data_IF_310855671784
#
_entry.id   IF_310855671784
#
_cell.length_a   1.000
_cell.length_b   1.000
_cell.length_c   1.000
_cell.angle_alpha   90.00
_cell.angle_beta   90.00
_cell.angle_gamma   90.00
#
_symmetry.space_group_name_H-M   'P 1'
#
loop_
_entity.id
_entity.type
_entity.pdbx_description
1 polymer ?
#
# COMPACT_ATOMS: atom_id res chain seq x y z
N UNK A 1 19.66 -17.73 10.98
CA UNK A 1 18.64 -18.20 9.84
C UNK A 1 18.27 -16.50 9.59
N UNK A 2 18.69 -16.40 8.40
CA UNK A 2 18.64 -14.76 8.17
C UNK A 2 17.28 -14.49 7.94
N UNK A 3 16.34 -13.26 8.41
CA UNK A 3 15.31 -12.05 8.54
C UNK A 3 14.61 -12.64 6.32
N UNK A 4 13.38 -12.74 6.23
CA UNK A 4 13.24 -12.21 5.08
C UNK A 4 13.36 -10.71 4.67
N UNK A 5 14.03 -10.39 3.30
CA UNK A 5 14.51 -9.57 3.04
C UNK A 5 12.87 -8.05 3.07
N UNK A 6 12.79 -7.05 3.81
CA UNK A 6 11.50 -6.37 3.91
C UNK A 6 11.50 -4.76 2.56
N UNK A 7 10.71 -5.10 2.00
CA UNK A 7 10.64 -3.78 1.20
C UNK A 7 9.61 -2.76 1.69
N UNK A 8 10.21 -1.59 1.40
CA UNK A 8 9.02 -0.14 2.30
C UNK A 8 8.63 0.06 0.37
N UNK A 9 7.21 0.15 0.32
CA UNK A 9 6.13 0.53 -0.90
C UNK A 9 5.80 2.01 -0.78
N UNK A 10 6.36 2.73 -1.33
CA UNK A 10 5.75 4.27 -1.31
C UNK A 10 5.36 4.39 -2.83
N UNK A 11 3.87 4.34 -3.11
CA UNK A 11 3.09 4.47 -4.41
C UNK A 11 2.79 6.23 -4.38
N UNK A 12 2.31 6.90 -5.50
CA UNK A 12 2.50 7.88 -5.27
C UNK A 12 0.92 8.08 -5.24
N UNK A 13 0.09 8.88 -4.30
CA UNK A 13 -1.25 8.89 -4.21
C UNK A 13 -2.59 8.96 -5.30
N UNK A 14 -2.08 8.32 -6.32
CA UNK A 14 -2.63 8.01 -7.59
C UNK A 14 -3.82 6.81 -7.81
N UNK A 15 -4.88 6.59 -7.57
CA UNK A 15 -5.30 4.96 -8.05
C UNK A 15 -4.59 4.30 -8.71
N UNK A 16 -4.04 4.51 -9.57
CA UNK A 16 -3.58 3.61 -11.07
C UNK A 16 -2.20 2.68 -10.31
N UNK A 17 -1.33 4.12 -9.73
CA UNK A 17 -0.09 3.70 -9.15
C UNK A 17 -0.22 2.68 -7.63
N UNK A 18 -1.31 3.27 -7.29
CA UNK A 18 -1.31 1.99 -5.92
C UNK A 18 -1.64 0.56 -6.26
N UNK A 19 -2.53 0.59 -7.47
CA UNK A 19 -2.99 -0.37 -7.68
C UNK A 19 -1.86 -1.60 -8.80
N UNK A 20 -0.89 -0.74 -9.77
CA UNK A 20 0.44 -1.19 -9.91
C UNK A 20 1.19 -1.82 -9.13
N UNK A 21 1.78 -0.91 -7.79
CA UNK A 21 2.38 -1.02 -6.97
C UNK A 21 1.85 -2.13 -5.89
N UNK A 22 0.95 -2.80 -5.85
CA UNK A 22 -0.37 -3.48 -5.28
C UNK A 22 0.56 -4.98 -5.82
N UNK A 23 0.25 -5.04 -7.36
CA UNK A 23 0.70 -6.15 -7.67
C UNK A 23 1.82 -6.74 -7.95
N UNK A 24 2.84 -5.82 -8.24
CA UNK A 24 4.32 -5.69 -7.57
C UNK A 24 4.21 -6.59 -6.73
N UNK A 25 3.61 -5.89 -5.39
CA UNK A 25 4.37 -6.17 -3.89
C UNK A 25 3.60 -7.68 -3.78
N UNK A 26 2.44 -8.47 -4.54
CA UNK A 26 2.26 -9.70 -4.48
C UNK A 26 3.27 -10.68 -5.20
N UNK A 27 3.83 -10.07 -6.08
CA UNK A 27 4.91 -10.63 -6.91
C UNK A 27 5.81 -11.12 -6.17
N UNK A 28 6.54 -10.08 -5.29
CA UNK A 28 8.04 -9.82 -4.21
C UNK A 28 7.32 -11.23 -2.79
N UNK A 29 6.17 -11.07 -2.67
CA UNK A 29 5.79 -11.72 -1.50
C UNK A 29 5.96 -13.46 -2.20
N UNK A 30 5.52 -13.60 -2.96
CA UNK A 30 5.99 -15.10 -4.22
C UNK A 30 7.39 -15.14 -3.77
N UNK A 31 8.66 -14.24 -3.89
CA UNK A 31 9.76 -14.03 -3.83
C UNK A 31 10.47 -14.33 -2.72
N UNK A 32 9.59 -14.25 -1.51
CA UNK A 32 10.01 -14.06 -0.13
C UNK A 32 10.25 -13.52 0.67
N UNK A 33 9.70 -11.47 -0.04
CA UNK A 33 10.21 -11.08 0.43
C UNK A 33 8.49 -10.30 1.91
N UNK A 34 9.47 -9.54 2.57
CA UNK A 34 8.23 -8.94 3.49
C UNK A 34 8.20 -7.33 3.21
N UNK A 35 6.45 -7.22 3.19
CA UNK A 35 6.06 -6.17 2.45
C UNK A 35 5.62 -5.08 3.15
N UNK A 36 6.21 -3.48 3.51
CA UNK A 36 5.17 -2.84 4.24
C UNK A 36 5.18 -1.61 3.20
N UNK A 37 3.31 -1.85 2.80
CA UNK A 37 2.72 -1.20 1.82
C UNK A 37 2.48 0.71 2.34
N UNK A 38 3.30 1.70 2.30
CA UNK A 38 2.23 2.99 2.95
C UNK A 38 1.26 3.74 2.29
N UNK A 39 0.40 4.19 2.58
CA UNK A 39 -0.17 4.80 2.05
C UNK A 39 -0.77 6.34 2.78
N UNK A 40 -1.48 7.05 2.15
CA UNK A 40 -2.15 8.41 3.17
C UNK A 40 -3.25 8.03 3.60
N UNK A 41 -3.49 8.42 4.96
CA UNK A 41 -4.93 8.32 5.51
C UNK A 41 -5.64 8.42 5.22
N UNK A 42 -6.00 9.80 4.01
CA UNK A 42 -6.69 9.79 3.23
C UNK A 42 -7.48 8.07 2.21
N UNK A 43 -6.32 7.65 1.51
CA UNK A 43 -6.45 6.73 0.96
C UNK A 43 -6.42 4.74 1.80
N UNK A 44 -6.09 5.42 2.71
CA UNK A 44 -5.90 3.99 3.68
C UNK A 44 -6.88 3.04 3.65
N UNK A 45 -8.07 4.20 4.09
CA UNK A 45 -9.30 3.51 3.79
C UNK A 45 -10.09 2.79 2.84
N UNK A 46 -9.93 3.49 1.85
CA UNK A 46 -10.24 3.14 -0.10
C UNK A 46 -9.52 1.82 -0.50
N UNK A 47 -8.43 1.61 -0.29
CA UNK A 47 -7.22 0.69 0.13
C UNK A 47 -7.97 -0.57 0.20
N UNK A 48 -7.70 -0.34 1.52
CA UNK A 48 -7.55 -1.44 3.19
C UNK A 48 -9.48 -1.93 2.76
N UNK A 49 -10.54 -1.27 2.28
CA UNK A 49 -11.81 -1.94 1.89
C UNK A 49 -11.65 -2.60 0.42
N UNK A 50 -10.91 -2.03 -0.21
CA UNK A 50 -10.98 -3.19 -1.42
C UNK A 50 -10.22 -4.26 -1.42
N UNK A 51 -9.09 -3.84 -0.76
CA UNK A 51 -8.48 -5.42 -0.38
C UNK A 51 -8.85 -6.45 0.75
N UNK A 52 -10.23 -5.92 1.62
CA UNK A 52 -10.61 -7.05 2.28
C UNK A 52 -11.36 -8.22 1.58
N UNK A 53 -11.94 -7.60 0.29
CA UNK A 53 -12.90 -8.50 -0.71
C UNK A 53 -11.83 -9.48 -1.48
N UNK A 54 -10.48 -9.27 -2.00
CA UNK A 54 -9.52 -9.78 -2.53
C UNK A 54 -9.10 -11.28 -1.60
N UNK A 55 -9.71 -11.75 -1.22
CA UNK A 55 -8.99 -12.74 0.08
C UNK A 55 -8.22 -12.76 0.76
N UNK A 56 -8.19 -13.57 2.06
CA UNK A 56 -7.14 -13.68 3.22
C UNK A 56 -6.61 -14.77 2.49
N UNK A 57 -5.61 -14.72 1.68
CA UNK A 57 -4.74 -15.63 1.53
C UNK A 57 -3.33 -15.51 2.14
N UNK A 58 -2.44 -15.88 1.57
CA UNK A 58 -0.89 -15.97 2.84
C UNK A 58 0.22 -14.79 2.23
N UNK A 59 -0.75 -13.89 1.48
CA UNK A 59 -0.26 -12.67 0.87
C UNK A 59 -0.70 -11.31 2.20
N UNK A 60 -1.74 -11.67 2.17
CA UNK A 60 -2.28 -10.39 3.29
C UNK A 60 -1.41 -11.11 4.34
N UNK A 61 -0.98 -11.30 5.01
CA UNK A 61 0.43 -11.86 6.02
C UNK A 61 1.51 -11.47 6.20
N UNK A 62 1.82 -11.43 4.86
CA UNK A 62 3.12 -10.55 4.38
C UNK A 62 3.48 -9.42 3.55
N UNK A 63 2.19 -8.52 3.21
CA UNK A 63 1.87 -7.08 3.27
C UNK A 63 1.33 -6.83 4.59
N UNK A 64 2.03 -5.74 5.52
CA UNK A 64 1.41 -4.71 6.00
C UNK A 64 1.44 -3.65 5.53
N UNK A 65 -0.34 -3.37 5.90
CA UNK A 65 -0.81 -1.48 5.31
C UNK A 65 -0.05 -0.80 6.09
N UNK A 66 0.28 0.48 5.99
CA UNK A 66 0.42 1.63 7.15
C UNK A 66 -0.07 2.96 6.44
N UNK A 67 -0.68 3.45 7.81
CA UNK A 67 -1.39 5.32 7.10
C UNK A 67 -0.20 6.43 7.41
N UNK A 68 0.26 7.21 6.66
CA UNK A 68 1.07 8.38 7.05
C UNK A 68 -0.03 9.55 6.86
N UNK A 69 -0.20 10.48 6.97
CA UNK A 69 -0.73 12.03 6.64
C UNK A 69 -0.41 12.03 5.53
N UNK A 70 -1.09 12.78 4.68
CA UNK A 70 -0.76 13.53 3.17
C UNK A 70 -0.03 14.85 3.27
N UNK A 71 -0.39 15.95 4.65
CA UNK A 71 0.13 16.93 4.50
C UNK A 71 -0.51 17.93 4.22
N UNK A 72 -2.18 17.76 4.32
CA UNK A 72 -2.91 18.47 3.40
C UNK A 72 -4.13 18.99 4.45
N UNK A 73 -4.98 20.33 4.18
CA UNK A 73 -5.88 20.86 5.26
C UNK A 73 -7.22 19.61 4.55
N UNK A 74 -8.27 20.07 5.83
CA UNK A 74 -9.34 19.62 5.71
C UNK A 74 -10.24 20.33 4.88
N UNK A 75 -9.90 20.03 3.24
CA UNK A 75 -10.74 21.09 1.86
C UNK A 75 -9.90 21.27 1.08
N UNK A 76 -8.39 20.60 0.81
CA UNK A 76 -7.35 20.78 -0.36
C UNK A 76 -7.56 19.90 -1.10
N UNK A 77 -7.47 20.36 -2.09
CA UNK A 77 -7.58 19.48 -3.22
C UNK A 77 -6.60 18.67 -3.63
N UNK A 78 -6.39 17.28 -3.37
CA UNK A 78 -5.92 16.35 -3.35
C UNK A 78 -5.42 16.16 -4.93
N UNK A 79 -5.76 16.65 -6.02
CA UNK A 79 -5.26 16.34 -7.11
C UNK A 79 -4.81 17.31 -7.93
N UNK A 80 -4.71 18.37 -6.76
CA UNK A 80 -3.70 19.82 -7.05
C UNK A 80 -2.41 19.14 -6.85
N UNK A 81 -1.66 18.86 -7.86
CA UNK A 81 0.14 19.35 -7.70
C UNK A 81 0.81 19.66 -7.50
N UNK A 82 0.42 21.23 -7.57
CA UNK A 82 1.57 21.91 -8.25
C UNK A 82 1.03 22.65 -9.45
#
# INVERSE_FOLDING_TARGET
MSSPPHVLVLPFPAQGHVVSFMALSHGLVEQGFRITFVNTEFNHGRVAVAMSDEGRDAAGRRIRMVAIPDGLAPGDDRNDLG
#
